data_IF_079432441551
#
_entry.id   IF_079432441551
#
_cell.length_a   1.000
_cell.length_b   1.000
_cell.length_c   1.000
_cell.angle_alpha   90.00
_cell.angle_beta   90.00
_cell.angle_gamma   90.00
#
_symmetry.space_group_name_H-M   'P 1'
#
loop_
_entity.id
_entity.type
_entity.pdbx_description
1 polymer ?
#
# COMPACT_ATOMS: atom_id res chain seq x y z
N UNK A 1 9.15 -40.12 -5.04
CA UNK A 1 9.04 -40.74 -3.82
C UNK A 1 10.56 -41.19 -3.87
N UNK A 2 11.39 -40.56 -3.19
CA UNK A 2 12.87 -42.14 -3.64
C UNK A 2 13.48 -42.71 -2.09
N UNK A 3 12.87 -43.69 -2.58
CA UNK A 3 13.52 -44.77 -1.44
C UNK A 3 14.51 -45.39 -1.58
N UNK A 4 15.82 -45.16 -0.61
CA UNK A 4 17.15 -45.96 -0.75
C UNK A 4 16.95 -46.47 -0.08
N UNK A 5 17.63 -48.16 -1.03
CA UNK A 5 17.49 -49.77 0.33
C UNK A 5 19.26 -49.26 -0.21
N UNK A 6 19.95 -49.67 1.10
CA UNK A 6 21.12 -49.79 1.40
C UNK A 6 21.72 -51.34 2.40
N UNK A 7 21.86 -52.27 1.55
CA UNK A 7 22.07 -53.70 1.65
C UNK A 7 23.58 -53.61 2.59
N UNK A 8 23.06 -53.94 4.11
CA UNK A 8 24.76 -53.98 4.84
C UNK A 8 24.60 -55.38 5.86
N UNK A 9 25.69 -55.84 6.36
CA UNK A 9 25.43 -56.80 7.43
C UNK A 9 26.70 -56.40 8.75
N UNK A 10 26.62 -57.10 9.25
CA UNK A 10 27.67 -56.87 10.68
C UNK A 10 26.81 -55.71 11.50
N UNK A 11 28.46 -55.26 11.94
CA UNK A 11 28.91 -54.05 12.21
C UNK A 11 28.30 -52.69 11.76
N UNK A 12 28.74 -52.81 10.10
CA UNK A 12 28.43 -52.01 9.18
C UNK A 12 26.71 -51.68 9.74
N UNK A 13 25.89 -52.14 9.74
CA UNK A 13 24.78 -52.33 9.43
C UNK A 13 24.39 -51.40 11.09
N UNK A 14 24.81 -52.25 12.24
CA UNK A 14 24.98 -51.33 13.38
C UNK A 14 25.37 -49.74 13.37
N UNK A 15 27.00 -49.48 12.57
CA UNK A 15 26.61 -48.16 12.89
C UNK A 15 25.46 -47.34 11.67
N UNK A 16 24.85 -47.97 10.56
CA UNK A 16 23.93 -47.63 9.87
C UNK A 16 22.87 -46.66 10.59
N UNK A 17 22.17 -47.87 11.37
CA UNK A 17 20.74 -47.88 12.54
C UNK A 17 21.63 -46.54 13.20
N UNK A 18 22.34 -46.70 13.82
CA UNK A 18 22.63 -45.32 14.96
C UNK A 18 23.05 -44.23 14.24
N UNK A 19 23.08 -44.10 13.16
CA UNK A 19 23.08 -42.97 12.57
C UNK A 19 22.02 -42.56 12.00
N UNK A 20 21.04 -43.53 11.83
CA UNK A 20 19.63 -43.12 11.29
C UNK A 20 19.08 -43.06 12.72
N UNK A 21 19.31 -43.43 13.46
CA UNK A 21 18.79 -43.40 14.70
C UNK A 21 18.97 -41.78 15.40
N UNK A 22 19.98 -41.61 15.64
CA UNK A 22 21.24 -40.62 16.07
C UNK A 22 20.23 -39.18 14.93
N UNK A 23 19.75 -39.10 14.09
CA UNK A 23 19.31 -38.11 12.94
C UNK A 23 18.17 -38.27 12.98
N UNK A 24 17.25 -38.70 14.23
CA UNK A 24 15.90 -39.64 13.85
C UNK A 24 15.10 -39.33 12.54
N UNK A 25 15.82 -40.24 11.85
CA UNK A 25 15.28 -40.97 10.32
C UNK A 25 14.74 -42.24 10.43
N UNK A 26 13.44 -41.75 10.22
CA UNK A 26 12.51 -43.09 10.20
C UNK A 26 12.75 -44.39 9.08
N UNK A 27 13.78 -45.74 9.46
CA UNK A 27 13.86 -46.47 8.61
C UNK A 27 13.20 -48.35 8.79
N UNK A 28 13.02 -48.45 8.04
CA UNK A 28 12.57 -50.33 8.41
C UNK A 28 13.58 -51.16 7.65
N UNK A 29 13.20 -52.73 8.57
CA UNK A 29 14.50 -53.57 8.40
C UNK A 29 13.66 -54.54 7.84
N UNK A 30 13.30 -55.47 6.62
CA UNK A 30 13.58 -56.18 5.66
C UNK A 30 13.61 -57.23 6.24
N UNK A 31 14.60 -57.88 7.04
CA UNK A 31 15.50 -58.95 7.76
C UNK A 31 15.99 -59.44 8.17
N UNK A 32 15.49 -60.27 9.83
CA UNK A 32 16.16 -60.63 10.24
C UNK A 32 18.02 -61.65 10.15
N UNK A 33 17.96 -62.13 9.64
CA UNK A 33 18.88 -63.17 9.25
C UNK A 33 20.66 -62.78 8.09
N UNK A 34 20.57 -62.29 7.50
CA UNK A 34 22.31 -62.13 7.14
C UNK A 34 22.39 -60.55 6.19
N UNK A 35 21.57 -59.80 5.75
CA UNK A 35 21.65 -58.94 5.04
C UNK A 35 20.57 -58.48 5.00
N UNK A 36 20.34 -57.22 6.03
CA UNK A 36 19.60 -55.98 6.23
C UNK A 36 19.47 -54.91 4.92
N UNK A 37 18.21 -54.62 4.48
CA UNK A 37 17.78 -53.47 3.39
C UNK A 37 17.22 -52.76 4.74
N UNK A 38 17.83 -51.58 4.86
CA UNK A 38 17.20 -49.99 5.55
C UNK A 38 16.66 -49.34 4.31
N UNK A 39 15.32 -48.99 4.51
CA UNK A 39 14.64 -48.29 3.09
C UNK A 39 14.41 -46.96 4.30
N UNK A 40 14.41 -46.14 4.07
CA UNK A 40 14.27 -44.68 4.06
C UNK A 40 13.72 -43.78 3.27
N UNK A 41 13.24 -42.77 3.21
CA UNK A 41 12.20 -41.67 2.52
C UNK A 41 13.31 -40.81 2.32
N UNK A 42 14.59 -40.51 1.19
CA UNK A 42 15.27 -39.99 1.31
C UNK A 42 14.80 -38.13 1.07
N UNK A 43 13.54 -38.30 0.66
CA UNK A 43 13.15 -36.80 0.30
C UNK A 43 12.58 -36.35 1.90
N UNK A 44 12.46 -36.77 2.62
CA UNK A 44 11.40 -36.88 3.97
C UNK A 44 13.03 -35.76 5.08
N UNK A 45 14.46 -36.64 4.52
CA UNK A 45 15.17 -36.51 5.32
C UNK A 45 16.46 -35.78 5.17
N UNK A 46 16.34 -35.51 3.19
CA UNK A 46 17.54 -34.97 2.92
C UNK A 46 17.85 -33.73 3.79
N UNK A 47 19.69 -33.73 3.84
CA UNK A 47 20.15 -32.31 4.82
C UNK A 47 20.14 -31.45 4.14
N UNK A 48 19.74 -30.15 4.73
CA UNK A 48 19.48 -28.81 4.34
C UNK A 48 20.97 -28.28 4.07
N UNK A 49 20.84 -27.21 3.10
CA UNK A 49 22.36 -26.36 2.96
C UNK A 49 21.47 -24.93 3.98
N UNK A 50 22.21 -24.93 4.90
CA UNK A 50 22.06 -23.80 5.88
C UNK A 50 22.39 -22.58 5.34
N UNK A 51 23.51 -22.51 4.87
CA UNK A 51 23.49 -21.40 4.28
C UNK A 51 23.01 -20.55 3.41
N UNK A 52 22.31 -21.39 1.95
CA UNK A 52 21.95 -21.27 1.12
C UNK A 52 20.32 -20.76 1.70
N UNK A 53 19.92 -21.54 2.45
CA UNK A 53 18.37 -21.35 3.41
C UNK A 53 18.59 -19.71 3.78
N UNK A 54 19.50 -19.92 4.28
CA UNK A 54 19.46 -18.14 5.22
C UNK A 54 19.51 -17.05 4.14
N UNK A 55 20.38 -17.23 2.99
CA UNK A 55 20.47 -16.22 2.18
C UNK A 55 18.91 -16.12 1.35
N UNK A 56 18.55 -17.47 0.90
CA UNK A 56 16.78 -17.15 0.40
C UNK A 56 15.85 -16.73 1.40
N UNK A 57 16.15 -17.18 2.88
CA UNK A 57 15.69 -16.31 3.30
C UNK A 57 15.40 -15.06 3.27
N UNK A 58 16.45 -14.64 3.55
CA UNK A 58 17.07 -12.86 3.69
C UNK A 58 16.11 -12.34 2.37
N UNK A 59 16.61 -13.14 1.08
CA UNK A 59 16.06 -12.71 -0.35
C UNK A 59 14.49 -12.36 0.04
N UNK A 60 13.76 -13.68 0.26
CA UNK A 60 12.54 -14.29 0.55
C UNK A 60 11.70 -12.50 1.25
N UNK A 61 12.50 -12.03 2.54
CA UNK A 61 11.82 -11.05 3.06
C UNK A 61 11.76 -9.93 2.82
N UNK A 62 13.21 -9.54 1.95
CA UNK A 62 13.44 -8.23 1.22
C UNK A 62 12.78 -8.34 -0.07
N UNK A 63 12.05 -9.22 -0.72
CA UNK A 63 11.47 -8.90 -2.05
C UNK A 63 9.72 -9.41 -1.44
N UNK A 64 9.39 -9.43 -0.17
CA UNK A 64 7.90 -9.06 0.32
C UNK A 64 8.08 -7.78 0.84
N UNK A 65 9.08 -7.61 1.29
CA UNK A 65 8.85 -6.06 1.69
C UNK A 65 8.90 -4.92 1.00
N UNK A 66 9.97 -5.24 -0.30
CA UNK A 66 9.80 -4.77 -1.32
C UNK A 66 8.23 -4.63 -1.89
N UNK A 67 7.67 -5.48 -2.50
CA UNK A 67 6.82 -5.50 -2.89
C UNK A 67 5.33 -4.47 -1.99
N UNK A 68 5.88 -4.92 -0.57
CA UNK A 68 4.34 -4.31 0.13
C UNK A 68 4.72 -2.17 0.35
N UNK A 69 5.83 -2.47 0.26
CA UNK A 69 6.98 -0.88 -0.17
C UNK A 69 6.42 -0.48 -1.31
N UNK A 70 6.60 -1.12 -2.72
CA UNK A 70 5.91 -0.57 -3.28
C UNK A 70 4.11 -0.38 -3.89
N UNK A 71 3.49 -1.42 -2.93
CA UNK A 71 1.96 -0.53 -2.82
C UNK A 71 1.86 0.28 -2.28
N UNK A 72 1.99 0.22 -1.20
CA UNK A 72 1.79 0.98 0.11
C UNK A 72 2.40 2.66 0.06
N UNK A 73 3.46 2.94 0.20
CA UNK A 73 4.57 4.35 0.02
C UNK A 73 3.39 5.15 -1.35
N UNK A 74 2.63 4.73 -2.40
CA UNK A 74 1.83 5.70 -3.00
C UNK A 74 0.46 5.76 -2.36
N UNK A 75 0.13 5.02 -1.28
CA UNK A 75 -0.99 5.77 -0.65
C UNK A 75 -0.18 6.55 0.70
N UNK A 76 0.51 6.29 1.23
CA UNK A 76 1.07 7.67 2.04
C UNK A 76 1.16 8.71 1.90
N UNK A 77 1.84 8.62 0.34
CA UNK A 77 2.18 10.18 -0.45
C UNK A 77 0.36 10.77 -0.86
N UNK A 78 0.24 10.03 -1.05
CA UNK A 78 -1.47 10.58 -1.22
C UNK A 78 -1.96 11.16 -0.32
N UNK A 79 -2.23 10.25 0.71
CA UNK A 79 -2.47 11.06 2.10
C UNK A 79 -2.11 12.03 2.77
N UNK A 80 -0.48 12.47 2.60
CA UNK A 80 0.30 13.25 2.87
C UNK A 80 -0.12 14.34 2.05
N UNK A 81 -0.29 14.56 0.83
CA UNK A 81 -1.01 15.65 -0.28
C UNK A 81 -1.99 16.08 0.22
N UNK A 82 -3.73 15.27 0.33
CA UNK A 82 -4.49 15.46 0.98
C UNK A 82 -4.47 16.17 2.30
N UNK A 83 -3.74 15.92 3.44
CA UNK A 83 -3.63 16.34 4.26
C UNK A 83 -3.19 17.63 4.42
N UNK A 84 -2.32 18.38 2.97
CA UNK A 84 -1.59 19.21 2.84
C UNK A 84 -2.92 20.41 3.04
N UNK A 85 -4.33 19.90 3.00
CA UNK A 85 -5.47 21.17 3.13
C UNK A 85 -6.02 21.36 1.49
N UNK A 86 -5.67 20.51 0.73
CA UNK A 86 -5.86 20.57 -0.65
C UNK A 86 -7.47 21.02 -0.73
N UNK A 87 -8.47 20.07 -0.25
CA UNK A 87 -9.88 20.37 0.13
C UNK A 87 -10.51 21.84 0.32
N UNK A 88 -9.59 22.30 2.00
CA UNK A 88 -10.27 23.34 2.02
C UNK A 88 -9.81 24.63 1.33
N UNK A 89 -8.52 24.23 0.88
CA UNK A 89 -7.88 25.46 0.01
C UNK A 89 -8.67 25.55 -1.55
N UNK A 90 -9.39 24.56 -2.32
CA UNK A 90 -10.02 24.22 -3.56
C UNK A 90 -11.32 25.13 -2.66
N UNK A 91 -11.74 24.86 -1.99
CA UNK A 91 -13.18 25.27 -1.23
C UNK A 91 -12.99 26.80 -1.34
N UNK A 92 -11.90 27.35 -0.17
CA UNK A 92 -11.84 28.46 -0.32
C UNK A 92 -11.19 29.47 -2.08
N UNK A 93 -10.80 28.95 -2.62
CA UNK A 93 -10.17 29.32 -4.30
C UNK A 93 -11.74 29.67 -5.06
N UNK A 94 -12.22 28.55 -4.86
CA UNK A 94 -13.39 28.32 -5.65
C UNK A 94 -14.66 29.58 -5.20
N UNK A 95 -14.67 29.61 -3.89
CA UNK A 95 -15.25 31.06 -3.11
C UNK A 95 -14.89 31.91 -3.53
N UNK A 96 -13.55 32.41 -3.26
CA UNK A 96 -12.87 33.53 -3.54
C UNK A 96 -13.51 34.05 -5.49
N UNK A 97 -13.31 33.25 -6.17
CA UNK A 97 -13.98 33.14 -7.46
C UNK A 97 -15.65 33.70 -7.18
N UNK A 98 -16.07 33.13 -7.08
CA UNK A 98 -17.54 33.43 -5.93
C UNK A 98 -17.47 34.71 -5.79
N UNK A 99 -16.95 34.92 -4.51
CA UNK A 99 -17.09 36.34 -3.87
C UNK A 99 -17.11 37.80 -5.10
N UNK A 100 -15.48 37.75 -5.87
CA UNK A 100 -15.60 38.34 -7.11
C UNK A 100 -16.72 38.60 -7.64
N UNK A 101 -17.47 37.07 -8.27
CA UNK A 101 -18.60 37.36 -9.40
C UNK A 101 -19.44 38.12 -8.59
N UNK A 102 -19.91 38.21 -7.37
CA UNK A 102 -21.29 38.78 -6.66
C UNK A 102 -21.53 40.18 -6.50
N UNK A 103 -22.36 40.70 -6.82
CA UNK A 103 -22.58 41.85 -7.03
C UNK A 103 -22.47 42.46 -5.63
N UNK A 104 -21.50 43.99 -5.15
CA UNK A 104 -21.37 44.87 -3.50
C UNK A 104 -23.09 44.51 -2.67
N UNK A 105 -22.93 44.79 -1.46
CA UNK A 105 -24.64 44.30 -0.53
C UNK A 105 -24.99 45.37 -1.16
N UNK A 106 -24.63 46.69 -1.40
CA UNK A 106 -25.59 48.11 -2.19
C UNK A 106 -26.38 47.83 -3.24
N UNK A 107 -25.17 46.87 -4.37
CA UNK A 107 -25.91 46.80 -5.41
C UNK A 107 -26.74 45.73 -5.25
N UNK A 108 -26.89 44.91 -4.38
CA UNK A 108 -27.84 43.39 -4.33
C UNK A 108 -28.72 44.42 -3.72
N UNK A 109 -29.40 45.19 -2.67
CA UNK A 109 -30.71 45.60 -2.22
C UNK A 109 -30.24 45.21 -0.86
N UNK A 110 -28.98 45.02 -0.09
CA UNK A 110 -28.82 43.58 0.97
C UNK A 110 -28.30 44.78 2.02
N UNK A 111 -29.27 44.60 3.50
CA UNK A 111 -28.00 45.08 3.96
C UNK A 111 -27.20 44.20 4.49
N UNK A 112 -26.11 44.48 5.20
CA UNK A 112 -24.85 44.28 5.66
C UNK A 112 -24.61 42.47 6.48
N UNK A 113 -26.00 42.43 7.11
CA UNK A 113 -25.71 41.21 7.87
C UNK A 113 -26.95 40.26 6.82
N UNK A 114 -28.08 40.42 5.87
CA UNK A 114 -28.39 39.65 5.30
C UNK A 114 -27.41 39.11 4.05
N UNK A 115 -26.51 40.33 3.84
CA UNK A 115 -25.32 39.59 2.64
C UNK A 115 -24.02 38.73 3.31
N UNK A 116 -23.73 39.06 4.25
CA UNK A 116 -22.85 38.44 5.49
C UNK A 116 -23.85 36.93 5.64
N UNK A 117 -24.98 36.85 6.06
CA UNK A 117 -25.34 35.49 5.71
C UNK A 117 -25.40 34.66 4.16
N UNK A 118 -25.67 35.25 3.87
CA UNK A 118 -25.99 34.38 2.48
C UNK A 118 -24.26 33.91 2.08
N UNK A 119 -23.34 35.49 2.08
CA UNK A 119 -21.82 34.59 2.19
C UNK A 119 -21.65 33.35 2.89
N UNK A 120 -22.20 33.01 3.87
CA UNK A 120 -21.77 32.51 5.31
C UNK A 120 -22.59 30.51 4.42
N UNK A 121 -23.62 31.25 3.96
CA UNK A 121 -24.83 29.77 3.42
C UNK A 121 -24.34 29.15 2.26
N UNK A 122 -23.79 29.90 1.04
CA UNK A 122 -22.73 29.93 0.22
C UNK A 122 -21.49 28.97 0.54
N UNK A 123 -20.77 29.73 1.65
CA UNK A 123 -19.25 29.07 2.07
C UNK A 123 -19.72 27.86 2.41
N UNK A 124 -20.63 27.14 3.13
CA UNK A 124 -21.28 26.33 4.05
C UNK A 124 -21.47 25.28 2.90
N UNK A 125 -22.43 25.59 1.55
CA UNK A 125 -22.73 25.15 0.66
C UNK A 125 -21.52 24.60 -0.68
N UNK A 126 -20.79 25.17 -0.42
CA UNK A 126 -19.63 24.79 -1.24
C UNK A 126 -18.57 23.73 -0.27
N UNK A 127 -18.27 24.52 0.52
CA UNK A 127 -17.33 23.24 1.47
C UNK A 127 -18.10 21.76 2.27
N UNK A 128 -19.21 21.72 1.86
CA UNK A 128 -19.86 20.41 2.25
C UNK A 128 -20.39 19.71 1.04
N UNK A 129 -20.01 20.06 -0.36
CA UNK A 129 -20.11 20.02 -1.56
C UNK A 129 -19.14 18.70 -1.94
N UNK A 130 -20.03 17.40 -2.34
CA UNK A 130 -19.15 16.32 -2.66
C UNK A 130 -18.10 16.49 -4.00
N UNK A 131 -18.72 17.62 -4.62
CA UNK A 131 -17.37 17.89 -5.87
C UNK A 131 -16.41 18.53 -5.06
N UNK A 132 -16.12 19.20 -4.23
CA UNK A 132 -15.27 20.11 -3.58
C UNK A 132 -14.21 18.39 -3.14
N UNK A 133 -14.63 17.09 -2.73
CA UNK A 133 -13.87 15.91 -2.15
C UNK A 133 -13.20 15.52 -3.32
N UNK A 134 -14.60 15.05 -5.08
CA UNK A 134 -14.09 14.82 -6.38
C UNK A 134 -13.06 15.93 -6.81
N UNK A 135 -12.67 17.03 -7.00
CA UNK A 135 -11.90 17.80 -7.13
C UNK A 135 -10.19 17.45 -6.52
N UNK A 136 -10.04 17.51 -5.03
CA UNK A 136 -9.04 17.18 -4.26
C UNK A 136 -8.22 15.95 -4.27
N UNK A 137 -9.80 14.65 -4.49
CA UNK A 137 -8.86 13.46 -5.02
C UNK A 137 -8.33 13.27 -6.06
N UNK A 138 -8.82 14.29 -7.42
CA UNK A 138 -8.27 13.82 -8.71
C UNK A 138 -6.99 14.66 -8.32
N UNK A 139 -7.19 16.28 -7.90
CA UNK A 139 -5.55 16.58 -7.68
C UNK A 139 -4.75 15.44 -7.04
N UNK A 140 -4.80 15.17 -5.91
CA UNK A 140 -4.21 14.13 -5.06
C UNK A 140 -4.07 13.01 -5.51
N UNK A 141 -4.32 12.44 -6.23
CA UNK A 141 -3.90 11.24 -7.18
C UNK A 141 -3.22 11.52 -8.39
N UNK A 142 -3.68 12.64 -9.04
CA UNK A 142 -3.08 13.25 -10.52
C UNK A 142 -1.52 13.86 -10.26
N UNK A 143 -1.10 14.30 -9.01
CA UNK A 143 0.03 15.01 -8.05
C UNK A 143 0.78 13.60 -7.56
N UNK A 144 0.29 12.95 -7.07
CA UNK A 144 1.05 11.92 -6.41
C UNK A 144 1.61 10.93 -7.51
N UNK A 145 0.51 10.72 -8.64
CA UNK A 145 0.94 10.01 -10.18
C UNK A 145 2.01 10.81 -10.85
N UNK A 146 1.92 12.35 -11.12
CA UNK A 146 3.10 13.05 -11.23
C UNK A 146 4.51 12.95 -10.60
N UNK A 147 4.17 12.96 -9.37
CA UNK A 147 5.73 12.85 -8.52
C UNK A 147 6.46 11.67 -8.74
N UNK A 148 5.38 10.24 -8.95
CA UNK A 148 6.22 9.10 -9.46
C UNK A 148 6.50 8.82 -10.63
N UNK A 149 6.12 9.36 -11.70
CA UNK A 149 6.69 9.51 -13.10
C UNK A 149 8.02 10.92 -13.02
N UNK A 150 8.13 11.41 -11.93
CA UNK A 150 8.60 12.45 -12.06
C UNK A 150 8.26 13.81 -13.40
N UNK A 151 7.34 14.10 -13.45
CA UNK A 151 6.75 14.79 -14.29
C UNK A 151 6.65 16.02 -13.52
N UNK A 152 6.57 17.41 -14.19
CA UNK A 152 6.45 18.72 -13.86
C UNK A 152 4.96 19.06 -14.24
N UNK A 153 4.60 20.22 -13.19
CA UNK A 153 3.22 20.25 -13.05
C UNK A 153 2.29 20.52 -14.34
N UNK A 154 2.99 21.08 -15.20
CA UNK A 154 2.36 21.16 -16.32
C UNK A 154 2.25 19.79 -17.72
N UNK A 155 2.77 18.83 -17.06
CA UNK A 155 3.28 18.11 -17.47
C UNK A 155 1.54 16.78 -16.85
N UNK A 156 1.05 17.40 -16.31
CA UNK A 156 0.09 16.73 -15.22
C UNK A 156 -1.69 17.08 -16.08
N UNK A 157 -2.12 16.44 -16.27
CA UNK A 157 -3.34 16.28 -17.22
C UNK A 157 -4.26 16.49 -15.99
N UNK A 158 -5.24 17.72 -15.41
CA UNK A 158 -6.10 17.05 -14.49
C UNK A 158 -7.61 17.93 -14.59
N UNK A 159 -8.42 17.06 -15.53
CA UNK A 159 -9.97 17.41 -15.93
C UNK A 159 -10.75 17.21 -14.54
N UNK A 160 -11.36 18.45 -14.29
CA UNK A 160 -12.05 18.92 -13.38
C UNK A 160 -13.33 19.59 -13.57
N UNK A 161 -13.48 19.33 -14.98
CA UNK A 161 -14.39 20.67 -15.48
C UNK A 161 -15.91 20.33 -14.88
N UNK A 162 -16.26 18.54 -15.01
CA UNK A 162 -17.74 18.14 -15.15
C UNK A 162 -18.03 18.48 -13.38
N UNK A 163 -16.74 18.45 -12.28
CA UNK A 163 -16.99 18.67 -10.83
C UNK A 163 -16.85 20.37 -10.87
N UNK A 164 -16.76 20.94 -11.59
CA UNK A 164 -16.76 22.35 -11.61
C UNK A 164 -17.83 22.85 -11.69
N UNK A 165 -18.49 22.40 -12.77
CA UNK A 165 -19.92 22.56 -13.18
C UNK A 165 -21.04 22.13 -12.36
N UNK A 166 -20.96 21.17 -11.58
CA UNK A 166 -21.78 20.63 -10.81
C UNK A 166 -21.38 21.31 -9.29
N UNK A 167 -20.58 21.78 -9.22
CA UNK A 167 -20.26 23.23 -7.81
C UNK A 167 -20.88 24.41 -7.84
N UNK A 168 -21.04 24.49 -9.71
CA UNK A 168 -21.71 25.83 -9.89
C UNK A 168 -22.77 25.98 -9.84
N UNK A 169 -23.37 24.51 -10.32
CA UNK A 169 -24.97 24.31 -10.14
C UNK A 169 -25.75 24.16 -9.23
N UNK A 170 -24.61 23.54 -7.90
CA UNK A 170 -24.75 23.65 -6.53
C UNK A 170 -24.92 25.54 -5.94
N UNK A 171 -23.93 25.97 -6.01
CA UNK A 171 -23.92 27.32 -5.60
C UNK A 171 -24.88 28.23 -6.55
N UNK A 172 -25.31 28.08 -7.45
CA UNK A 172 -26.42 28.96 -8.10
C UNK A 172 -27.56 28.31 -7.62
N UNK A 173 -27.93 27.62 -7.17
CA UNK A 173 -29.15 26.96 -6.46
C UNK A 173 -29.34 27.47 -4.94
N UNK A 174 -27.84 27.30 -4.05
CA UNK A 174 -28.13 28.31 -3.47
C UNK A 174 -28.32 29.62 -3.18
N UNK A 175 -27.91 30.28 -4.32
CA UNK A 175 -27.80 32.11 -4.70
C UNK A 175 -29.52 32.18 -4.50
N UNK A 176 -30.17 31.11 -5.83
CA UNK A 176 -31.64 31.34 -6.15
C UNK A 176 -32.04 30.94 -4.79
N UNK A 177 -31.67 29.79 -4.08
CA UNK A 177 -33.10 29.66 -3.01
C UNK A 177 -32.82 30.71 -1.74
N UNK A 178 -31.68 31.36 -1.69
CA UNK A 178 -32.19 32.76 -1.27
C UNK A 178 -32.42 34.04 -1.91
N UNK A 179 -32.25 34.04 -2.90
CA UNK A 179 -32.87 35.40 -3.67
C UNK A 179 -34.55 35.30 -3.87
N UNK A 180 -34.69 34.25 -3.93
CA UNK A 180 -36.34 34.16 -4.46
C UNK A 180 -37.09 33.90 -2.66
N UNK A 181 -36.37 33.91 -1.37
CA UNK A 181 -36.82 34.45 -0.09
C UNK A 181 -36.78 35.77 0.29
N UNK A 182 -35.85 36.35 -0.59
CA UNK A 182 -35.69 38.13 0.22
C UNK A 182 -36.29 38.84 -0.96
N UNK A 183 -36.74 40.00 -0.98
CA UNK A 183 -36.86 41.04 -2.00
C UNK A 183 -35.05 41.16 -2.79
N UNK A 184 -34.41 40.61 -2.65
CA UNK A 184 -32.88 40.55 -3.27
C UNK A 184 -33.16 41.02 -4.79
N UNK A 185 -32.40 41.32 -5.83
CA UNK A 185 -31.85 41.63 -7.22
C UNK A 185 -30.80 41.43 -7.60
N UNK A 186 -30.10 40.15 -7.01
CA UNK A 186 -29.35 39.58 -7.33
C UNK A 186 -29.26 38.78 -9.26
N UNK A 187 -28.48 39.30 -10.15
CA UNK A 187 -28.95 39.34 -11.18
C UNK A 187 -28.00 37.36 -11.13
N UNK A 188 -28.35 36.72 -11.40
CA UNK A 188 -28.32 35.15 -11.77
C UNK A 188 -27.24 35.11 -13.16
N UNK A 189 -27.18 35.57 -13.85
CA UNK A 189 -26.17 35.82 -15.11
C UNK A 189 -24.47 35.47 -14.82
N UNK A 190 -24.22 35.86 -13.70
CA UNK A 190 -22.74 35.46 -13.34
C UNK A 190 -21.75 34.39 -13.03
N UNK A 191 -22.65 33.18 -12.80
CA UNK A 191 -21.66 31.92 -12.66
C UNK A 191 -21.12 31.35 -13.20
N UNK A 192 -20.94 31.62 -14.29
CA UNK A 192 -20.16 30.58 -14.72
C UNK A 192 -18.70 30.83 -14.99
N UNK A 193 -18.08 31.45 -14.46
CA UNK A 193 -16.51 31.56 -14.58
C UNK A 193 -15.64 30.16 -14.14
N UNK A 194 -15.93 29.33 -14.66
CA UNK A 194 -15.33 27.97 -14.32
C UNK A 194 -13.79 27.89 -14.72
N UNK A 195 -13.71 28.45 -15.75
CA UNK A 195 -12.36 28.82 -15.88
C UNK A 195 -11.79 30.23 -15.47
N UNK A 196 -11.97 30.90 -14.19
CA UNK A 196 -11.44 31.61 -13.67
C UNK A 196 -10.93 30.75 -12.03
N UNK A 197 -11.81 29.84 -11.35
CA UNK A 197 -12.55 29.09 -10.51
C UNK A 197 -10.96 27.58 -11.06
N UNK A 198 -10.93 27.32 -12.04
CA UNK A 198 -10.22 26.68 -12.63
C UNK A 198 -8.36 27.00 -12.52
N UNK A 199 -8.17 28.08 -13.13
CA UNK A 199 -6.94 28.24 -12.89
C UNK A 199 -6.57 29.18 -11.41
N UNK A 200 -6.98 29.28 -10.94
CA UNK A 200 -6.99 29.95 -9.40
C UNK A 200 -6.72 28.16 -8.65
N UNK A 201 -7.27 27.10 -8.59
CA UNK A 201 -7.08 25.94 -8.04
C UNK A 201 -6.13 25.66 -8.96
N UNK A 202 -5.82 25.19 -10.03
CA UNK A 202 -4.50 25.36 -10.80
C UNK A 202 -3.28 25.87 -10.34
N UNK A 203 -3.17 27.48 -10.43
CA UNK A 203 -2.35 28.15 -9.33
C UNK A 203 -2.00 27.38 -8.19
N UNK A 204 -2.82 27.05 -6.89
CA UNK A 204 -2.66 26.57 -5.72
C UNK A 204 -2.12 25.20 -6.19
N UNK A 205 -2.49 24.30 -6.67
CA UNK A 205 -2.27 23.37 -7.10
C UNK A 205 -0.61 23.03 -7.17
N UNK A 206 -0.26 24.02 -8.22
CA UNK A 206 1.05 24.38 -8.95
C UNK A 206 2.31 24.44 -7.66
N UNK A 207 2.03 25.56 -6.65
CA UNK A 207 2.65 25.83 -6.05
C UNK A 207 2.88 24.87 -4.84
N UNK A 208 1.42 24.22 -4.50
CA UNK A 208 2.05 22.97 -3.41
C UNK A 208 2.85 22.18 -4.25
N UNK A 209 2.73 21.02 -5.62
CA UNK A 209 3.65 20.55 -6.10
C UNK A 209 5.15 21.15 -6.19
N UNK A 210 5.42 22.00 -6.77
CA UNK A 210 6.71 22.85 -6.70
C UNK A 210 7.42 22.84 -5.03
N UNK A 211 6.66 23.13 -3.79
CA UNK A 211 6.99 23.06 -2.84
C UNK A 211 7.56 22.01 -2.25
N UNK A 212 6.80 21.03 -2.66
CA UNK A 212 6.79 19.15 -2.24
C UNK A 212 7.90 18.70 -2.96
N UNK A 213 8.01 19.37 -4.94
CA UNK A 213 9.45 18.96 -5.23
C UNK A 213 10.45 19.24 -4.37
N UNK A 214 10.63 20.87 -4.26
CA UNK A 214 11.92 21.29 -3.71
C UNK A 214 12.30 20.58 -2.55
N UNK A 215 11.37 20.74 -1.36
CA UNK A 215 11.39 19.92 -0.30
C UNK A 215 11.98 18.42 0.10
N UNK A 216 11.60 17.75 -1.13
CA UNK A 216 11.74 16.27 -1.10
C UNK A 216 12.54 15.98 -2.13
N UNK A 217 13.49 16.90 -2.69
CA UNK A 217 14.51 16.61 -3.49
C UNK A 217 15.41 15.40 -3.49
N UNK A 218 15.58 15.42 -2.63
CA UNK A 218 16.75 14.31 -1.95
C UNK A 218 15.69 13.28 -1.90
N UNK A 219 14.96 12.76 -1.61
CA UNK A 219 13.78 11.66 -1.69
C UNK A 219 12.97 11.14 -2.86
N UNK A 220 12.31 12.09 -3.85
CA UNK A 220 12.16 12.04 -4.79
C UNK A 220 12.47 10.78 -5.94
N UNK A 221 13.90 10.85 -5.65
CA UNK A 221 14.16 9.57 -6.63
C UNK A 221 14.13 8.16 -6.08
N UNK A 222 13.90 8.11 -4.78
CA UNK A 222 13.87 6.94 -4.20
C UNK A 222 12.40 6.87 -3.98
N UNK A 223 11.37 7.82 -4.02
CA UNK A 223 9.85 7.47 -4.37
C UNK A 223 9.73 7.24 -5.39
N UNK A 224 10.36 7.74 -6.91
CA UNK A 224 10.23 7.07 -8.12
C UNK A 224 10.62 5.68 -8.41
N UNK A 225 11.99 5.46 -7.63
CA UNK A 225 12.55 4.05 -7.80
C UNK A 225 11.45 3.14 -7.29
N UNK A 226 11.36 3.27 -5.91
CA UNK A 226 10.06 2.50 -4.94
C UNK A 226 8.83 2.03 -5.56
N UNK A 227 8.26 3.50 -6.51
CA UNK A 227 6.86 3.27 -6.74
C UNK A 227 6.70 2.69 -7.94
N UNK A 228 8.07 2.24 -8.82
CA UNK A 228 7.90 1.91 -10.09
C UNK A 228 7.66 0.68 -10.43
N UNK A 229 7.05 0.47 -11.78
CA UNK A 229 6.60 -0.48 -12.29
C UNK A 229 7.64 -1.60 -12.51
N UNK A 230 8.95 -1.77 -13.11
CA UNK A 230 10.50 -1.91 -13.38
C UNK A 230 10.74 -2.68 -11.54
N UNK A 231 10.99 -1.66 -10.46
CA UNK A 231 10.89 -2.31 -9.03
C UNK A 231 9.88 -3.42 -9.04
N UNK A 232 8.85 -3.37 -8.99
CA UNK A 232 7.83 -4.30 -9.26
C UNK A 232 7.99 -5.80 -9.83
N UNK A 233 8.63 -5.77 -10.68
CA UNK A 233 8.83 -6.90 -11.65
C UNK A 233 9.55 -7.30 -10.72
N UNK A 234 10.83 -6.44 -10.74
CA UNK A 234 12.06 -6.74 -9.56
C UNK A 234 12.16 -7.93 -8.55
N UNK A 235 11.16 -7.01 -7.59
CA UNK A 235 10.66 -7.96 -6.50
C UNK A 235 10.08 -8.85 -6.99
N UNK A 236 9.12 -9.44 -7.52
CA UNK A 236 8.00 -10.32 -8.08
C UNK A 236 9.28 -11.47 -8.34
N UNK A 237 10.53 -11.23 -9.16
CA UNK A 237 11.32 -12.02 -9.68
C UNK A 237 11.61 -12.81 -8.53
N UNK A 238 12.75 -11.78 -7.88
CA UNK A 238 13.44 -12.18 -6.96
C UNK A 238 12.63 -12.79 -5.64
N UNK A 239 11.43 -12.62 -5.50
CA UNK A 239 9.93 -13.54 -4.85
C UNK A 239 10.49 -14.88 -5.39
N UNK A 240 9.94 -14.96 -6.27
CA UNK A 240 10.19 -16.26 -6.83
C UNK A 240 11.24 -17.42 -7.25
N UNK A 241 11.92 -16.27 -7.02
CA UNK A 241 13.58 -16.98 -7.18
C UNK A 241 13.61 -18.03 -5.89
N UNK A 242 13.38 -16.71 -5.18
CA UNK A 242 13.61 -17.39 -4.08
C UNK A 242 12.91 -18.22 -2.76
N UNK A 243 11.55 -18.28 -3.22
CA UNK A 243 10.86 -18.97 -2.97
C UNK A 243 10.51 -20.63 -3.42
N UNK A 244 11.60 -20.89 -4.60
CA UNK A 244 12.36 -21.70 -5.57
C UNK A 244 13.43 -22.41 -4.64
N UNK A 245 14.33 -21.78 -4.30
CA UNK A 245 15.40 -21.40 -3.10
C UNK A 245 15.04 -22.29 -2.22
N UNK A 246 14.40 -21.93 -1.22
CA UNK A 246 13.63 -22.09 -0.04
C UNK A 246 13.47 -23.38 -0.37
N UNK A 247 12.34 -24.12 -1.45
CA UNK A 247 11.83 -25.64 -1.88
C UNK A 247 13.34 -26.66 -1.84
N UNK A 248 14.15 -25.87 -2.86
CA UNK A 248 15.08 -26.55 -3.08
C UNK A 248 16.27 -26.75 -2.48
N UNK A 249 16.52 -25.65 -1.53
CA UNK A 249 18.17 -26.31 -0.77
C UNK A 249 17.40 -26.36 0.67
N UNK A 250 15.81 -25.91 1.21
CA UNK A 250 15.32 -26.30 2.63
C UNK A 250 15.32 -27.96 1.95
N UNK A 251 15.52 -28.71 3.22
CA UNK A 251 15.10 -28.49 4.14
C UNK A 251 14.29 -30.60 3.90
N UNK A 252 14.48 -31.02 4.66
CA UNK A 252 14.00 -32.47 4.92
C UNK A 252 12.38 -32.14 5.22
N UNK A 253 11.20 -32.37 4.39
CA UNK A 253 10.12 -32.17 4.28
C UNK A 253 9.64 -32.22 5.78
N UNK A 254 10.03 -32.90 6.67
CA UNK A 254 9.64 -32.44 8.73
C UNK A 254 9.96 -31.33 8.96
N UNK A 255 11.05 -30.69 8.51
CA UNK A 255 11.55 -29.33 9.29
C UNK A 255 10.80 -27.96 8.17
N UNK A 256 10.25 -28.08 6.57
CA UNK A 256 9.82 -27.09 5.97
C UNK A 256 8.31 -27.26 6.19
N UNK A 257 7.98 -27.97 6.92
CA UNK A 257 6.54 -27.77 7.06
C UNK A 257 5.87 -27.03 7.95
N UNK A 258 7.18 -26.60 8.94
CA UNK A 258 7.35 -25.67 10.22
C UNK A 258 7.79 -24.48 10.14
N UNK A 259 9.10 -24.57 9.32
CA UNK A 259 9.84 -23.72 8.83
C UNK A 259 8.65 -22.15 7.79
N UNK A 260 7.99 -22.77 6.30
CA UNK A 260 7.71 -22.02 5.94
C UNK A 260 6.79 -21.14 6.16
N UNK A 261 5.68 -22.08 6.66
CA UNK A 261 4.38 -21.23 7.31
C UNK A 261 4.86 -20.07 8.67
N UNK A 262 5.85 -20.71 9.72
CA UNK A 262 6.49 -19.56 10.89
C UNK A 262 7.16 -18.57 10.07
N UNK A 263 7.75 -18.38 8.84
CA UNK A 263 8.50 -17.76 7.90
C UNK A 263 7.03 -16.54 8.21
N UNK A 264 6.54 -17.13 7.08
CA UNK A 264 5.14 -16.46 7.20
C UNK A 264 4.86 -15.18 7.94
N UNK A 265 4.46 -15.94 9.54
CA UNK A 265 3.68 -15.52 10.36
C UNK A 265 5.09 -14.06 11.06
N UNK A 266 6.29 -14.89 11.01
CA UNK A 266 7.40 -13.63 11.24
C UNK A 266 7.31 -12.60 10.23
N UNK A 267 7.38 -12.76 9.03
CA UNK A 267 6.98 -11.59 8.20
C UNK A 267 5.96 -10.81 8.40
N UNK A 268 4.76 -11.20 8.88
CA UNK A 268 3.34 -10.53 9.07
C UNK A 268 3.64 -9.80 10.27
N UNK A 269 4.46 -10.23 11.31
CA UNK A 269 4.81 -9.11 12.44
C UNK A 269 5.69 -8.25 12.12
N UNK A 270 6.94 -8.44 11.42
CA UNK A 270 7.59 -7.68 10.92
C UNK A 270 7.13 -6.39 10.15
N UNK A 271 6.27 -7.04 9.28
CA UNK A 271 5.61 -5.98 8.53
C UNK A 271 4.32 -5.49 9.26
N UNK A 272 3.85 -5.61 10.15
CA UNK A 272 3.21 -4.60 10.91
C UNK A 272 3.85 -3.79 11.99
N UNK A 273 4.99 -4.10 12.67
CA UNK A 273 5.63 -3.35 13.09
C UNK A 273 6.35 -2.40 11.94
N UNK A 274 6.66 -2.84 10.91
CA UNK A 274 7.63 -1.88 9.89
C UNK A 274 6.46 -0.64 9.62
N UNK A 275 5.02 -1.25 9.17
CA UNK A 275 4.37 -0.06 8.53
C UNK A 275 3.28 0.81 9.20
N UNK A 276 2.81 0.14 10.66
CA UNK A 276 2.54 0.84 11.61
C UNK A 276 3.11 1.61 12.65
N UNK A 277 4.58 1.32 12.78
CA UNK A 277 5.44 1.59 14.16
C UNK A 277 5.98 2.62 13.07
N UNK A 278 7.07 2.12 12.10
CA UNK A 278 8.27 2.88 11.55
C UNK A 278 7.79 3.78 10.28
N UNK A 279 6.68 3.39 9.47
CA UNK A 279 6.61 4.10 8.40
C UNK A 279 5.59 5.15 8.69
N UNK A 280 5.07 5.02 9.28
CA UNK A 280 3.60 5.80 10.08
C UNK A 280 4.36 6.71 11.12
N UNK A 281 5.45 6.88 11.67
CA UNK A 281 6.00 7.73 12.42
C UNK A 281 6.89 8.71 11.73
N UNK A 282 7.47 7.75 10.43
CA UNK A 282 8.61 8.71 9.66
C UNK A 282 7.78 9.35 8.15
N UNK A 283 6.23 9.14 8.16
CA UNK A 283 5.58 9.95 7.54
C UNK A 283 5.21 11.19 7.89
N UNK A 284 4.67 10.68 9.46
CA UNK A 284 4.21 11.97 10.11
C UNK A 284 5.53 12.75 10.53
N UNK A 285 6.99 12.68 11.10
CA UNK A 285 7.59 13.40 10.57
C UNK A 285 8.32 14.56 9.10
N UNK A 286 8.11 13.29 7.97
CA UNK A 286 7.92 13.87 6.62
C UNK A 286 7.32 14.97 6.43
N UNK A 287 6.02 14.41 6.66
CA UNK A 287 5.16 15.23 6.68
C UNK A 287 4.92 16.51 7.14
N UNK A 288 5.19 16.59 8.60
CA UNK A 288 5.62 18.05 9.43
C UNK A 288 6.59 18.35 8.54
N UNK A 289 7.49 18.32 7.97
CA UNK A 289 8.95 18.65 7.43
C UNK A 289 8.71 19.44 6.03
N UNK A 290 7.42 19.04 5.20
CA UNK A 290 7.31 19.32 4.40
C UNK A 290 5.84 20.29 4.04
N UNK A 291 5.04 20.04 4.81
CA UNK A 291 3.73 20.55 5.21
C UNK A 291 3.69 21.48 5.75
N UNK A 292 4.60 21.53 7.21
CA UNK A 292 4.71 22.11 8.47
C UNK A 292 3.28 21.40 9.10
N UNK A 293 2.83 20.78 8.98
CA UNK A 293 1.47 20.04 9.77
C UNK A 293 1.54 18.42 10.04
N UNK A 294 0.96 17.70 10.76
CA UNK A 294 1.00 16.34 10.70
C UNK A 294 -0.25 15.60 9.92
N UNK A 295 0.25 14.88 9.30
CA UNK A 295 -0.72 13.98 8.45
C UNK A 295 -1.51 12.91 9.26
N UNK A 296 -2.82 12.63 9.34
CA UNK A 296 -3.54 11.67 9.51
C UNK A 296 -3.08 10.48 8.69
N UNK A 297 -2.63 9.33 8.82
CA UNK A 297 -2.34 8.93 8.17
C UNK A 297 -3.31 6.95 7.78
N UNK A 298 -3.98 6.85 6.82
CA UNK A 298 -4.73 5.45 6.86
C UNK A 298 -3.90 4.57 7.50
N UNK A 299 -3.78 3.93 8.48
CA UNK A 299 -3.23 2.72 8.90
C UNK A 299 -3.63 1.45 8.12
N UNK A 300 -5.45 1.42 7.54
CA UNK A 300 -5.94 -0.17 7.11
C UNK A 300 -5.32 -1.45 6.42
N UNK A 301 -4.03 -0.14 5.56
CA UNK A 301 -3.43 -1.19 4.62
C UNK A 301 -2.77 -2.48 5.40
N UNK A 302 -1.87 -2.09 6.40
CA UNK A 302 -0.68 -2.81 6.82
C UNK A 302 -1.70 -3.95 7.57
N UNK A 303 -2.97 -3.16 7.80
CA UNK A 303 -3.68 -4.25 8.76
C UNK A 303 -4.55 -5.36 8.43
N UNK A 304 -5.01 -5.31 7.39
CA UNK A 304 -5.10 -6.27 5.95
C UNK A 304 -4.14 -7.33 5.60
N UNK A 305 -2.93 -6.47 5.19
CA UNK A 305 -2.16 -7.22 4.58
C UNK A 305 -1.79 -8.23 5.95
N UNK A 306 -1.41 -7.95 6.95
CA UNK A 306 -1.06 -8.70 8.48
C UNK A 306 -2.07 -10.01 8.40
N UNK A 307 -3.26 -9.89 8.52
CA UNK A 307 -4.58 -10.53 8.01
C UNK A 307 -4.14 -11.65 7.42
N UNK A 308 -3.76 -10.99 5.95
CA UNK A 308 -3.79 -12.24 4.47
C UNK A 308 -2.68 -13.59 5.10
N UNK A 309 -1.46 -12.37 5.73
CA UNK A 309 -0.46 -13.05 5.72
C UNK A 309 -0.54 -14.01 6.38
N UNK A 310 -0.94 -13.96 7.64
CA UNK A 310 -1.01 -15.15 8.95
C UNK A 310 -1.72 -16.36 8.57
N UNK A 311 -3.54 -15.65 7.44
CA UNK A 311 -3.70 -16.83 6.90
C UNK A 311 -3.03 -17.44 5.70
N UNK A 312 -2.36 -17.06 4.88
CA UNK A 312 -1.38 -17.82 4.47
C UNK A 312 -0.47 -18.94 4.87
N UNK A 313 -0.01 -18.30 6.12
CA UNK A 313 0.86 -19.48 6.68
C UNK A 313 0.19 -20.36 7.11
N UNK A 314 -1.19 -19.99 7.55
CA UNK A 314 -2.12 -21.28 8.30
C UNK A 314 -2.69 -22.25 7.24
N UNK A 315 -3.05 -21.69 5.90
CA UNK A 315 -2.82 -22.48 4.68
C UNK A 315 -1.83 -23.15 4.41
N UNK A 316 -0.53 -22.88 4.49
CA UNK A 316 0.35 -23.82 4.13
C UNK A 316 0.79 -24.76 5.11
N UNK A 317 0.43 -24.07 6.30
CA UNK A 317 0.74 -25.17 7.77
C UNK A 317 -0.11 -26.40 7.54
N UNK A 318 -1.38 -26.37 7.47
CA UNK A 318 -2.25 -27.08 6.75
C UNK A 318 -1.99 -28.23 5.46
N UNK A 319 -1.53 -27.72 4.78
CA UNK A 319 -1.13 -28.44 3.13
C UNK A 319 0.23 -29.07 3.21
N UNK A 320 1.12 -28.21 3.77
CA UNK A 320 2.48 -29.30 4.14
C UNK A 320 2.42 -30.23 5.35
N UNK A 321 1.24 -30.02 6.31
CA UNK A 321 1.11 -31.38 7.31
C UNK A 321 0.32 -32.27 6.53
N UNK A 322 -0.87 -32.16 5.65
CA UNK A 322 -1.37 -33.18 5.02
C UNK A 322 0.08 -34.11 3.58
N UNK A 323 0.46 -32.99 3.26
CA UNK A 323 1.68 -33.83 2.39
C UNK A 323 2.51 -34.55 2.87
N UNK A 324 3.13 -34.48 4.51
CA UNK A 324 4.17 -35.09 5.33
C UNK A 324 3.33 -36.34 5.26
N UNK A 325 2.14 -35.93 5.85
CA UNK A 325 1.55 -37.60 6.64
C UNK A 325 1.25 -38.62 5.07
N UNK A 326 1.21 -37.93 4.30
CA UNK A 326 0.73 -39.01 3.10
C UNK A 326 2.31 -39.31 2.89
N UNK A 327 3.25 -38.65 3.02
CA UNK A 327 4.39 -39.55 2.24
C UNK A 327 5.00 -40.18 3.62
N UNK A 328 4.53 -40.07 4.56
CA UNK A 328 5.18 -40.71 5.65
C UNK A 328 4.54 -41.76 5.88
N UNK A 329 2.94 -42.42 5.36
CA UNK A 329 2.52 -43.30 5.61
C UNK A 329 2.69 -44.38 4.50
N UNK A 330 3.17 -43.93 3.42
CA UNK A 330 3.62 -44.40 2.34
C UNK A 330 5.20 -45.07 1.94
N UNK A 331 6.42 -43.95 2.85
CA UNK A 331 7.30 -44.86 3.26
C UNK A 331 7.42 -45.59 4.31
#
# INVERSE_FOLDING_TARGET
MLIRCVKADGEKLQIMKDFLSVNNIDFTSDSPDEAYRLRYNAKLYKKSNKPLLIIATIIFLISMFGLNINKNVPFYAADIIKDAGLSSAISGRYMDTVIDSLPSSEQAGMDVYQYNKLLSDIQNTIQNSSAIDSIARKYTDALTKGLRDGKTFNEIDIDIDDELTALSSVTYNSIKDYTDNTDSTITLSLFADTESAKKAINNYASCIYADIQYRAAGLAGIYQTISSGTFYIVMIVLLALSLISLIIFSLPLSVSRIYLPVLFVIYAGLEYVAFNVILSKAAMLLSNRLLGRTASLNLTYANTDFVSYVSLGVVLAIIMNIAYRKMKSRA
#
